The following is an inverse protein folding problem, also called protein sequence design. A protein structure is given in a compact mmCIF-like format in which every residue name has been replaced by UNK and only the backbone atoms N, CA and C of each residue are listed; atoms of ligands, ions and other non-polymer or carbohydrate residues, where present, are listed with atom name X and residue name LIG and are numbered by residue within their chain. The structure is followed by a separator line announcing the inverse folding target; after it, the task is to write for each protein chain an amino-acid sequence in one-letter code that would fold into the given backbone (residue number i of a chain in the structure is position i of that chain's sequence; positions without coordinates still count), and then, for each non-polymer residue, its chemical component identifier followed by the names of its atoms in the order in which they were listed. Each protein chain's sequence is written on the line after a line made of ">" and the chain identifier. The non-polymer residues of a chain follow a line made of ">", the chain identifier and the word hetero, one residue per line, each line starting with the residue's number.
data_IF_547146348735
#
_entry.id   IF_547146348735
#
_cell.length_a   1.000
_cell.length_b   1.000
_cell.length_c   1.000
_cell.angle_alpha   90.00
_cell.angle_beta   90.00
_cell.angle_gamma   90.00
#
_symmetry.space_group_name_H-M   'P 1'
#
loop_
_entity.id
_entity.type
_entity.pdbx_description
1 polymer ?
#
# COMPACT_ATOMS: atom_id res chain seq x y z
N UNK A 1 28.01 -58.82 37.77
CA UNK A 1 28.75 -57.67 36.51
C UNK A 1 27.32 -56.96 36.40
N UNK A 2 27.07 -55.76 36.86
CA UNK A 2 26.09 -54.99 36.68
C UNK A 2 26.16 -54.05 35.39
N UNK A 3 25.70 -53.68 34.66
CA UNK A 3 25.32 -53.04 33.66
C UNK A 3 25.57 -51.61 33.77
N UNK A 4 26.31 -50.45 32.93
CA UNK A 4 26.33 -49.48 32.80
C UNK A 4 25.48 -49.05 31.97
N UNK A 5 24.21 -47.90 32.56
CA UNK A 5 23.76 -47.23 31.93
C UNK A 5 23.93 -45.90 31.47
N UNK A 6 24.64 -45.43 30.37
CA UNK A 6 25.25 -44.34 29.96
C UNK A 6 23.42 -43.60 29.70
N UNK A 7 23.22 -42.37 30.03
CA UNK A 7 22.19 -41.32 29.96
C UNK A 7 22.78 -40.40 29.43
N UNK A 8 22.44 -40.00 28.13
CA UNK A 8 22.52 -39.36 27.01
C UNK A 8 21.49 -37.80 27.25
N UNK A 9 21.67 -36.32 28.22
CA UNK A 9 20.99 -35.67 28.27
C UNK A 9 21.15 -34.64 26.86
N UNK A 10 20.40 -34.56 25.97
CA UNK A 10 20.52 -33.63 25.19
C UNK A 10 20.31 -32.31 25.31
N UNK A 11 21.01 -31.71 25.75
CA UNK A 11 21.12 -30.48 25.89
C UNK A 11 20.75 -29.24 24.98
N UNK A 12 19.44 -29.36 24.55
CA UNK A 12 18.64 -28.18 23.63
C UNK A 12 18.86 -27.12 24.04
N UNK A 13 20.12 -26.46 23.56
CA UNK A 13 19.88 -25.12 23.28
C UNK A 13 19.07 -24.37 22.99
N UNK A 14 18.14 -23.95 23.58
CA UNK A 14 17.21 -22.71 22.95
C UNK A 14 17.83 -21.27 23.07
N UNK A 15 18.23 -20.98 21.52
CA UNK A 15 18.72 -19.74 21.89
C UNK A 15 17.93 -18.86 21.76
N UNK A 16 17.22 -18.61 22.32
CA UNK A 16 16.48 -17.06 22.50
C UNK A 16 17.08 -16.22 21.31
N UNK A 17 16.78 -16.43 20.31
CA UNK A 17 17.04 -15.02 19.49
C UNK A 17 16.34 -13.57 19.70
N UNK A 18 16.59 -13.33 20.89
CA UNK A 18 15.70 -11.73 20.82
C UNK A 18 16.17 -11.12 19.73
N UNK A 19 15.37 -10.84 18.88
CA UNK A 19 15.23 -9.78 17.92
C UNK A 19 15.95 -8.64 17.95
N UNK A 20 16.93 -8.39 17.57
CA UNK A 20 17.75 -7.30 18.14
C UNK A 20 16.98 -6.12 17.98
N UNK A 21 16.10 -5.32 19.30
CA UNK A 21 15.31 -4.36 18.90
C UNK A 21 16.30 -3.09 18.20
N UNK A 22 16.38 -2.60 17.25
CA UNK A 22 16.59 -1.39 16.64
C UNK A 22 16.15 -0.28 16.90
N UNK A 23 16.86 0.46 17.31
CA UNK A 23 16.39 2.10 17.52
C UNK A 23 16.29 2.59 15.71
N UNK A 24 16.70 2.07 14.86
CA UNK A 24 16.56 2.79 13.40
C UNK A 24 15.79 1.67 12.67
N UNK A 25 14.94 2.61 11.64
CA UNK A 25 14.69 1.59 10.29
C UNK A 25 15.50 2.07 9.10
N UNK A 26 15.47 1.38 7.86
CA UNK A 26 16.07 1.63 6.96
C UNK A 26 14.94 2.11 6.00
N UNK A 27 14.73 2.91 5.61
CA UNK A 27 13.94 3.34 3.92
C UNK A 27 14.57 3.41 2.87
N UNK A 28 13.48 2.95 2.02
CA UNK A 28 13.51 2.72 0.47
C UNK A 28 12.55 4.02 0.03
N UNK A 29 12.60 4.56 -0.73
CA UNK A 29 11.62 5.29 -1.73
C UNK A 29 12.05 5.24 -3.73
N UNK A 30 11.37 4.97 -4.06
CA UNK A 30 11.19 4.33 -5.36
C UNK A 30 10.77 5.78 -6.07
N UNK A 31 12.06 6.29 -7.13
CA UNK A 31 11.20 7.36 -7.71
C UNK A 31 10.82 6.56 -9.60
N UNK A 32 9.62 6.80 -9.82
CA UNK A 32 9.36 5.73 -11.11
C UNK A 32 8.73 6.34 -11.75
N UNK A 33 9.34 6.07 -13.73
CA UNK A 33 9.28 6.45 -14.88
C UNK A 33 8.17 5.91 -15.06
N UNK A 34 6.84 6.10 -14.84
CA UNK A 34 5.41 5.40 -15.23
C UNK A 34 5.66 4.86 -16.90
N UNK A 35 5.47 3.10 -17.16
CA UNK A 35 5.20 2.84 -17.97
C UNK A 35 3.65 3.22 -18.75
N UNK A 36 3.41 3.60 -20.10
CA UNK A 36 2.04 3.52 -20.87
C UNK A 36 1.13 4.79 -21.51
N UNK A 37 0.62 4.03 -22.57
CA UNK A 37 0.40 4.99 -23.81
C UNK A 37 -1.45 5.18 -23.48
N UNK A 38 -1.96 5.88 -23.89
CA UNK A 38 -3.70 5.68 -24.37
C UNK A 38 -4.00 4.38 -25.19
N UNK A 39 -3.28 4.10 -26.22
CA UNK A 39 -2.96 3.22 -26.41
C UNK A 39 -3.16 1.61 -25.83
N UNK A 40 -2.13 1.75 -25.15
CA UNK A 40 -2.15 0.33 -24.06
C UNK A 40 -3.36 0.08 -23.37
N UNK A 41 -3.58 -0.99 -23.17
CA UNK A 41 -4.49 -1.65 -22.46
C UNK A 41 -4.25 -1.39 -20.93
N UNK A 42 -5.18 -1.02 -19.53
CA UNK A 42 -5.08 -0.86 -18.38
C UNK A 42 -4.50 -2.16 -17.70
N UNK A 43 -4.41 -3.76 -18.06
CA UNK A 43 -4.05 -4.31 -17.38
C UNK A 43 -2.24 -4.51 -18.10
N UNK A 44 -1.93 -4.19 -19.28
CA UNK A 44 -0.76 -3.94 -19.51
C UNK A 44 -0.02 -3.06 -18.71
N UNK A 45 -0.46 -1.63 -18.70
CA UNK A 45 0.28 -0.58 -18.01
C UNK A 45 0.19 -0.78 -16.75
N UNK A 46 -0.65 -2.00 -15.64
CA UNK A 46 -0.73 -1.93 -14.45
C UNK A 46 0.31 -3.41 -14.24
N UNK A 47 0.05 -3.98 -14.54
CA UNK A 47 0.98 -5.61 -15.00
C UNK A 47 2.55 -4.95 -15.13
N UNK A 48 2.96 -3.99 -16.00
CA UNK A 48 4.09 -3.56 -16.43
C UNK A 48 4.79 -2.64 -15.52
N UNK A 49 3.74 -1.81 -15.13
CA UNK A 49 4.24 -1.05 -13.24
C UNK A 49 4.60 -1.62 -12.18
N UNK A 50 3.83 -2.62 -11.72
CA UNK A 50 3.68 -3.42 -10.79
C UNK A 50 5.05 -4.13 -10.91
N UNK A 51 5.72 -5.01 -12.12
CA UNK A 51 6.87 -5.55 -12.15
C UNK A 51 7.70 -4.81 -12.05
N UNK A 52 8.25 -3.54 -12.34
CA UNK A 52 9.17 -2.44 -12.01
C UNK A 52 8.92 -2.10 -10.55
N UNK A 53 7.65 -2.33 -9.40
CA UNK A 53 7.74 -2.01 -8.34
C UNK A 53 8.55 -3.64 -7.74
N UNK A 54 8.02 -4.63 -8.22
CA UNK A 54 8.67 -5.66 -7.40
C UNK A 54 10.15 -6.06 -7.78
N UNK A 55 10.60 -5.33 -8.60
CA UNK A 55 12.51 -5.47 -8.61
C UNK A 55 12.58 -4.58 -7.92
N UNK A 56 12.40 -2.87 -7.76
CA UNK A 56 12.32 -2.17 -6.47
C UNK A 56 12.55 -2.46 -5.32
N UNK A 57 11.71 -3.28 -4.67
CA UNK A 57 11.46 -3.94 -3.47
C UNK A 57 11.95 -4.95 -3.24
N UNK A 58 12.51 -5.96 -4.40
CA UNK A 58 13.79 -6.83 -4.49
C UNK A 58 15.07 -6.18 -3.84
N UNK A 59 15.28 -5.36 -4.32
CA UNK A 59 16.72 -4.44 -4.21
C UNK A 59 16.53 -3.67 -3.13
N UNK A 60 15.50 -2.88 -2.27
CA UNK A 60 15.32 -2.28 -1.29
C UNK A 60 15.55 -2.75 -0.72
N UNK A 61 15.00 -4.34 -0.28
CA UNK A 61 14.87 -5.97 0.52
C UNK A 61 16.70 -6.32 0.76
N UNK A 62 16.73 -6.59 -0.73
CA UNK A 62 18.45 -6.67 -0.62
C UNK A 62 19.68 -5.97 0.47
N UNK A 63 19.16 -4.63 0.07
CA UNK A 63 19.81 -3.94 1.24
C UNK A 63 19.49 -3.71 2.37
N UNK A 64 18.33 -4.35 2.61
CA UNK A 64 18.07 -4.52 4.32
C UNK A 64 16.58 -3.42 4.61
N UNK A 65 15.88 -2.66 3.64
CA UNK A 65 15.32 -1.99 3.81
C UNK A 65 14.69 -2.28 4.39
N UNK A 66 14.05 -2.00 5.91
CA UNK A 66 13.00 -1.89 6.22
C UNK A 66 10.88 -1.79 6.14
N UNK A 67 11.08 -0.89 4.85
CA UNK A 67 10.28 -0.10 4.49
C UNK A 67 10.55 0.32 2.94
N UNK A 68 9.71 0.18 1.73
CA UNK A 68 9.73 0.94 0.81
C UNK A 68 8.10 1.96 0.16
N UNK A 69 8.58 2.64 -0.24
CA UNK A 69 7.41 3.63 -0.90
C UNK A 69 7.51 3.96 -2.44
N UNK A 70 6.47 4.07 -3.00
CA UNK A 70 6.00 4.29 -4.19
C UNK A 70 5.36 5.50 -4.27
N UNK A 71 5.68 6.15 -5.59
CA UNK A 71 5.22 7.27 -6.10
C UNK A 71 3.36 7.57 -6.02
N UNK A 72 2.99 8.39 -6.05
CA UNK A 72 1.14 9.23 -6.33
C UNK A 72 1.09 8.58 -7.85
N UNK A 73 0.34 8.32 -8.52
CA UNK A 73 0.01 7.34 -9.77
C UNK A 73 1.27 7.20 -10.55
N UNK A 74 2.02 5.98 -9.97
CA UNK A 74 2.95 5.10 -10.59
C UNK A 74 2.28 3.84 -11.21
N UNK A 75 1.32 3.37 -10.60
CA UNK A 75 0.47 2.44 -11.45
C UNK A 75 -0.63 2.70 -12.80
N UNK A 76 -1.18 3.80 -12.26
CA UNK A 76 -2.34 4.33 -13.29
C UNK A 76 -2.38 5.79 -13.66
N UNK A 77 -2.83 6.05 -14.96
CA UNK A 77 -2.29 7.30 -15.42
C UNK A 77 -3.48 8.70 -14.16
N UNK A 78 -2.40 9.58 -14.03
CA UNK A 78 -2.54 10.87 -13.51
C UNK A 78 -4.25 11.12 -14.28
N UNK A 79 -4.89 12.29 -13.62
CA UNK A 79 -6.25 12.11 -14.61
C UNK A 79 -6.40 14.17 -15.29
N UNK A 80 -5.22 14.95 -14.30
CA UNK A 80 -5.41 16.08 -15.79
C UNK A 80 -4.60 16.08 -16.84
N UNK A 81 -3.07 15.66 -16.76
CA UNK A 81 -2.42 15.46 -17.80
C UNK A 81 -2.37 13.91 -18.34
N UNK A 82 -3.29 12.80 -18.00
CA UNK A 82 -3.30 11.60 -18.12
C UNK A 82 -4.03 11.45 -19.43
N UNK A 83 -3.97 9.89 -19.69
CA UNK A 83 -4.86 9.67 -21.18
C UNK A 83 -5.78 10.11 -21.60
N UNK A 84 -6.76 10.51 -20.58
CA UNK A 84 -8.53 10.41 -20.80
C UNK A 84 -8.73 12.01 -20.55
N UNK A 85 -9.31 12.14 -21.05
CA UNK A 85 -10.83 13.31 -20.51
C UNK A 85 -11.40 13.51 -19.70
N UNK A 86 -11.51 14.42 -18.39
CA UNK A 86 -12.54 13.82 -17.41
C UNK A 86 -14.03 13.88 -17.62
N UNK A 87 -14.45 13.67 -18.99
CA UNK A 87 -16.25 13.11 -19.61
C UNK A 87 -16.09 11.80 -19.20
N UNK A 88 -14.37 11.09 -19.53
CA UNK A 88 -13.65 9.87 -19.69
C UNK A 88 -13.94 9.02 -18.41
N UNK A 89 -14.36 9.56 -16.92
CA UNK A 89 -14.37 9.27 -15.95
C UNK A 89 -14.20 7.46 -15.91
N UNK A 90 -15.25 7.11 -16.51
CA UNK A 90 -15.51 5.28 -16.42
C UNK A 90 -14.05 4.77 -16.78
N UNK A 91 -12.92 5.20 -18.11
CA UNK A 91 -12.06 4.43 -18.27
C UNK A 91 -10.82 4.43 -17.10
N UNK A 92 -10.85 5.23 -16.00
CA UNK A 92 -10.52 5.46 -14.95
C UNK A 92 -10.70 3.90 -14.07
N UNK A 93 -11.66 3.73 -13.75
CA UNK A 93 -12.29 2.58 -13.38
C UNK A 93 -11.58 0.89 -13.70
N UNK A 94 -10.60 0.41 -14.81
CA UNK A 94 -9.89 -0.15 -15.56
C UNK A 94 -9.06 -0.04 -14.50
N UNK A 95 -8.06 1.02 -14.02
CA UNK A 95 -7.04 1.04 -13.17
C UNK A 95 -7.09 0.72 -11.34
N UNK A 96 -8.53 0.55 -11.28
CA UNK A 96 -9.11 0.85 -9.70
C UNK A 96 -9.58 -0.47 -9.09
N UNK A 97 -9.47 -0.94 -7.90
CA UNK A 97 -9.91 -1.98 -7.50
C UNK A 97 -10.59 -1.37 -5.92
N UNK A 98 -11.71 -2.33 -5.82
CA UNK A 98 -11.98 -2.15 -4.59
C UNK A 98 -10.85 -2.36 -3.09
N UNK A 99 -10.36 -1.64 -1.87
CA UNK A 99 -9.52 -1.83 -1.00
C UNK A 99 -10.38 -1.89 0.15
N UNK A 100 -10.07 -3.06 0.98
CA UNK A 100 -11.02 -3.50 2.06
C UNK A 100 -10.20 -2.43 2.97
N UNK A 101 -11.60 -2.11 4.03
CA UNK A 101 -10.79 -1.58 5.61
C UNK A 101 -10.53 -2.06 5.94
N UNK A 102 -9.40 -1.71 6.59
CA UNK A 102 -8.02 -2.70 7.98
C UNK A 102 -9.13 -2.62 8.91
N UNK A 103 -9.04 -1.46 8.82
CA UNK A 103 -10.04 -1.55 10.47
C UNK A 103 -11.33 -2.07 10.74
N UNK A 104 -12.21 -2.87 9.81
CA UNK A 104 -12.82 -3.75 9.60
C UNK A 104 -12.96 -4.98 9.49
N UNK A 105 -11.61 -5.55 8.56
CA UNK A 105 -11.79 -6.96 8.35
C UNK A 105 -9.65 -6.75 8.12
N UNK A 106 -9.51 -8.06 8.77
CA UNK A 106 -7.86 -8.32 8.35
C UNK A 106 -8.65 -8.74 6.91
N UNK A 107 -7.35 -8.28 5.93
CA UNK A 107 -7.33 -9.01 4.89
C UNK A 107 -5.31 -9.14 3.98
N UNK A 108 -5.35 -10.38 3.70
CA UNK A 108 -3.83 -10.78 2.98
C UNK A 108 -4.05 -11.00 1.55
N UNK A 109 -4.45 -10.06 0.83
CA UNK A 109 -4.89 -10.27 -0.42
C UNK A 109 -3.37 -11.14 -1.49
N UNK A 110 -2.28 -11.70 -0.76
CA UNK A 110 -1.28 -12.61 -1.12
C UNK A 110 -1.70 -14.13 -0.78
N UNK A 111 -2.27 -14.16 0.25
CA UNK A 111 -2.41 -15.81 0.79
C UNK A 111 -3.90 -15.42 0.43
N UNK A 112 -4.69 -14.87 0.32
CA UNK A 112 -6.78 -15.17 0.19
C UNK A 112 -6.70 -14.83 -1.35
N UNK A 113 -6.44 -15.71 -2.22
CA UNK A 113 -6.21 -16.06 -3.45
C UNK A 113 -7.29 -15.81 -4.21
N UNK A 114 -8.58 -16.61 -3.60
CA UNK A 114 -9.56 -16.77 -4.16
C UNK A 114 -10.47 -15.77 -4.46
N UNK A 115 -10.62 -15.00 -2.96
CA UNK A 115 -11.27 -13.58 -2.88
C UNK A 115 -10.82 -12.43 -3.18
N UNK A 116 -9.50 -12.31 -3.47
CA UNK A 116 -8.96 -10.99 -4.59
C UNK A 116 -8.48 -11.40 -5.44
N UNK A 117 -9.27 -12.57 -6.22
CA UNK A 117 -8.83 -12.97 -7.11
C UNK A 117 -8.77 -12.29 -8.53
N UNK A 118 -9.83 -11.29 -8.46
CA UNK A 118 -9.52 -10.13 -9.68
C UNK A 118 -9.28 -8.89 -9.24
N UNK A 119 -7.86 -8.74 -8.18
CA UNK A 119 -7.45 -7.67 -7.69
C UNK A 119 -6.16 -7.67 -7.82
N UNK A 120 -5.84 -7.96 -9.18
CA UNK A 120 -4.33 -7.72 -9.36
C UNK A 120 -2.98 -6.51 -8.94
N UNK A 121 -3.61 -5.50 -8.32
CA UNK A 121 -2.76 -4.33 -7.52
C UNK A 121 -3.09 -4.77 -6.32
N UNK A 122 -3.76 -5.15 -5.08
CA UNK A 122 -3.74 -5.42 -4.11
C UNK A 122 -3.19 -6.67 -3.83
N UNK A 123 -3.27 -7.79 -4.96
CA UNK A 123 -2.60 -9.30 -4.56
C UNK A 123 -0.97 -8.91 -5.30
N UNK A 124 -1.00 -8.24 -6.30
CA UNK A 124 0.44 -7.84 -6.96
C UNK A 124 1.68 -6.73 -5.59
N UNK A 125 0.67 -6.09 -5.08
CA UNK A 125 1.41 -5.37 -4.09
C UNK A 125 1.35 -6.38 -2.53
N UNK A 126 0.94 -6.78 -2.09
CA UNK A 126 0.64 -7.74 -1.09
C UNK A 126 1.59 -8.79 -0.90
N UNK A 127 1.90 -9.61 -2.23
CA UNK A 127 2.72 -10.35 -2.49
C UNK A 127 4.07 -9.84 -2.23
N UNK A 128 4.65 -8.07 -3.28
CA UNK A 128 5.95 -7.90 -3.20
C UNK A 128 6.26 -7.50 -1.58
N UNK A 129 5.33 -6.88 -0.58
CA UNK A 129 5.54 -7.21 0.72
C UNK A 129 6.15 -8.47 1.56
N UNK A 130 5.04 -9.45 1.20
CA UNK A 130 5.57 -10.53 1.61
C UNK A 130 6.76 -11.55 1.42
N UNK A 131 7.22 -11.51 -0.09
CA UNK A 131 8.02 -11.99 -0.60
C UNK A 131 9.42 -11.22 -0.43
N UNK A 132 9.53 -10.17 0.29
CA UNK A 132 10.51 -9.36 0.29
C UNK A 132 10.48 -9.26 1.93
N UNK A 133 9.66 -9.43 2.72
CA UNK A 133 9.60 -9.13 3.84
C UNK A 133 10.12 -8.07 4.81
N UNK A 134 9.54 -6.95 3.72
CA UNK A 134 9.77 -4.87 4.02
C UNK A 134 8.10 -4.76 3.97
N UNK A 135 7.88 -3.61 4.46
CA UNK A 135 6.58 -2.71 4.62
C UNK A 135 6.27 -2.08 3.10
N UNK A 136 5.20 -2.15 2.66
CA UNK A 136 4.96 -1.16 1.44
C UNK A 136 3.86 -0.33 1.74
N UNK A 137 4.56 0.84 1.06
CA UNK A 137 3.83 2.10 1.24
C UNK A 137 3.24 2.23 -0.58
N UNK A 138 2.06 1.98 -1.10
CA UNK A 138 2.14 2.76 -2.32
C UNK A 138 0.65 3.31 -2.69
N UNK A 139 0.82 3.73 -3.90
CA UNK A 139 -0.76 4.72 -4.31
C UNK A 139 -1.50 4.14 -5.26
N UNK A 140 -2.72 3.97 -5.24
CA UNK A 140 -3.60 3.67 -6.48
C UNK A 140 -4.93 3.88 -6.19
N UNK A 141 -5.97 3.50 -7.21
CA UNK A 141 -7.62 3.67 -7.38
C UNK A 141 -8.42 3.17 -6.31
N UNK A 142 -9.04 3.49 -5.17
CA UNK A 142 -9.79 2.73 -5.01
C UNK A 142 -11.20 3.15 -5.09
N UNK A 143 -12.03 1.75 -5.39
CA UNK A 143 -13.52 1.84 -5.42
C UNK A 143 -14.45 2.20 -4.68
N UNK A 144 -15.44 3.24 -4.14
CA UNK A 144 -15.90 2.79 -2.99
C UNK A 144 -17.34 2.99 -3.09
N UNK A 145 -18.56 1.80 -2.69
CA UNK A 145 -19.69 1.91 -3.55
C UNK A 145 -20.28 3.02 -2.40
N UNK A 146 -21.22 4.17 -3.20
CA UNK A 146 -21.91 5.40 -2.44
C UNK A 146 -23.10 5.24 -2.47
N UNK A 147 -24.04 4.33 -3.06
CA UNK A 147 -25.51 4.25 -3.46
C UNK A 147 -26.30 4.63 -2.12
N UNK A 148 -27.08 5.70 -2.44
CA UNK A 148 -27.93 5.88 -1.04
C UNK A 148 -27.36 7.31 -0.06
N UNK A 149 -26.17 8.00 -0.48
CA UNK A 149 -25.28 8.88 0.03
C UNK A 149 -25.45 10.22 -0.99
N UNK A 150 -25.91 11.19 -0.34
CA UNK A 150 -25.90 12.35 -0.95
C UNK A 150 -24.76 12.83 -1.49
N UNK A 151 -24.55 13.55 -2.71
CA UNK A 151 -23.66 13.40 -3.75
C UNK A 151 -22.63 12.01 -4.37
N UNK A 152 -23.47 11.07 -3.85
CA UNK A 152 -22.89 10.12 -5.37
C UNK A 152 -23.12 10.08 -6.53
N UNK A 153 -21.81 10.08 -7.02
CA UNK A 153 -22.03 10.49 -8.55
C UNK A 153 -23.14 9.14 -9.41
N UNK A 154 -23.42 9.54 -10.50
CA UNK A 154 -24.68 8.60 -11.53
C UNK A 154 -24.10 7.11 -11.18
N UNK A 155 -22.77 6.71 -11.72
CA UNK A 155 -22.26 5.46 -11.02
C UNK A 155 -22.23 4.22 -10.06
N UNK A 156 -22.58 5.20 -8.99
CA UNK A 156 -22.96 4.58 -7.55
C UNK A 156 -21.69 4.70 -6.97
N UNK A 157 -20.64 4.60 -7.38
CA UNK A 157 -19.12 4.70 -6.64
C UNK A 157 -18.08 5.80 -6.98
N UNK A 158 -17.71 6.04 -5.79
CA UNK A 158 -16.74 7.26 -5.37
C UNK A 158 -15.41 6.60 -6.44
N UNK A 159 -14.37 7.40 -6.41
CA UNK A 159 -13.32 7.34 -7.37
C UNK A 159 -12.28 7.71 -6.27
N UNK A 160 -11.26 7.34 -5.61
CA UNK A 160 -10.28 7.61 -4.21
C UNK A 160 -9.23 7.59 -4.49
N UNK A 161 -8.57 8.69 -4.74
CA UNK A 161 -6.71 8.63 -4.42
C UNK A 161 -6.37 7.97 -3.28
N UNK A 162 -5.93 6.94 -3.26
CA UNK A 162 -5.78 6.12 -2.19
C UNK A 162 -4.15 5.54 -1.66
N UNK A 163 -3.60 5.77 -0.88
CA UNK A 163 -2.22 4.87 -0.48
C UNK A 163 -2.61 3.99 0.52
N UNK A 164 -2.16 2.74 0.12
CA UNK A 164 -2.28 1.40 0.81
C UNK A 164 -1.04 1.14 1.32
N UNK A 165 -1.37 0.70 2.67
CA UNK A 165 0.40 0.00 3.48
C UNK A 165 0.15 -1.76 3.37
N UNK A 166 0.97 -2.22 3.26
CA UNK A 166 1.25 -3.67 3.56
C UNK A 166 1.91 -3.91 4.08
N UNK A 167 2.01 -4.61 5.55
CA UNK A 167 2.86 -5.20 6.58
C UNK A 167 3.93 -6.17 5.81
N UNK A 168 4.78 -6.82 6.25
CA UNK A 168 6.19 -7.77 5.70
C UNK A 168 5.24 -8.74 5.51
N UNK A 169 4.47 -9.51 6.14
CA UNK A 169 3.76 -10.40 5.82
C UNK A 169 2.34 -10.43 4.63
N UNK A 170 2.70 -9.03 4.12
CA UNK A 170 1.39 -8.83 2.88
C UNK A 170 0.47 -8.52 3.42
N UNK A 171 -0.23 -8.11 4.80
CA UNK A 171 -1.55 -8.05 5.42
C UNK A 171 -1.73 -6.61 5.03
N UNK A 172 -2.83 -5.80 4.72
CA UNK A 172 -2.97 -4.67 4.18
C UNK A 172 -3.45 -4.22 5.96
N UNK A 173 -2.93 -3.40 6.75
CA UNK A 173 -2.67 -2.46 7.70
C UNK A 173 -3.16 -1.38 7.76
N UNK A 174 -3.18 -0.18 6.59
CA UNK A 174 -3.63 0.97 6.15
C UNK A 174 -3.95 1.55 5.05
N UNK A 175 -5.10 2.51 5.28
CA UNK A 175 -5.54 2.72 3.96
C UNK A 175 -5.90 4.43 4.30
N UNK A 176 -5.69 5.44 3.47
CA UNK A 176 -5.72 6.70 3.31
C UNK A 176 -6.25 7.16 2.00
N UNK A 177 -7.38 8.01 1.98
CA UNK A 177 -7.94 8.68 0.88
C UNK A 177 -7.28 9.83 0.83
N UNK A 178 -6.61 10.71 -0.47
CA UNK A 178 -6.04 11.86 -0.38
C UNK A 178 -7.69 13.31 -0.23
N UNK A 179 -7.05 13.98 0.50
CA UNK A 179 -8.04 14.91 1.02
C UNK A 179 -7.82 16.28 0.13
N UNK A 180 -6.97 16.59 -0.25
CA UNK A 180 -6.64 17.59 -1.62
C UNK A 180 -6.31 17.49 -2.79
N UNK A 181 -7.55 17.14 -3.06
CA UNK A 181 -7.13 16.85 -4.64
C UNK A 181 -6.61 18.31 -5.50
N UNK A 182 -5.75 18.03 -6.23
CA UNK A 182 -4.79 19.14 -7.00
C UNK A 182 -4.99 18.72 -8.91
N UNK A 183 -6.29 18.84 -9.23
CA UNK A 183 -6.51 18.99 -10.64
C UNK A 183 -6.81 17.11 -11.42
N UNK A 184 -7.27 16.44 -10.30
CA UNK A 184 -7.60 15.34 -10.43
C UNK A 184 -8.89 14.93 -11.22
N UNK A 185 -9.10 15.49 -12.30
CA UNK A 185 -10.74 15.46 -12.85
C UNK A 185 -11.36 14.17 -12.97
N UNK A 186 -12.21 13.75 -12.41
CA UNK A 186 -12.66 12.09 -12.55
C UNK A 186 -12.25 11.34 -11.34
N UNK A 187 -11.65 12.10 -10.03
CA UNK A 187 -11.64 11.62 -8.64
C UNK A 187 -12.25 12.25 -7.75
N UNK A 188 -13.38 12.02 -6.75
CA UNK A 188 -13.40 12.27 -5.46
C UNK A 188 -12.84 12.28 -4.33
N UNK A 189 -13.60 13.27 -3.58
CA UNK A 189 -12.57 13.77 -2.03
C UNK A 189 -13.50 12.42 -1.36
N UNK A 190 -12.68 12.24 -0.26
CA UNK A 190 -13.39 10.76 0.94
C UNK A 190 -14.54 11.96 1.75
N UNK A 191 -15.44 11.12 1.84
CA UNK A 191 -17.00 12.37 2.74
C UNK A 191 -16.40 12.23 3.89
N UNK A 192 -15.46 11.78 4.87
CA UNK A 192 -15.16 11.22 6.30
C UNK A 192 -13.82 12.28 6.15
N UNK A 193 -13.33 12.56 7.22
CA UNK A 193 -11.92 12.67 7.58
C UNK A 193 -11.14 11.44 8.04
N UNK A 194 -9.90 11.16 7.28
CA UNK A 194 -9.46 10.10 6.73
C UNK A 194 -8.09 10.32 8.48
N UNK A 195 -7.74 9.10 8.63
CA UNK A 195 -7.07 8.41 9.49
C UNK A 195 -5.76 8.29 8.54
N UNK A 196 -4.78 9.28 9.68
CA UNK A 196 -3.29 9.46 8.29
C UNK A 196 -2.22 8.46 9.05
N UNK A 197 -2.22 8.06 10.16
CA UNK A 197 -0.91 7.23 11.21
C UNK A 197 -1.70 5.75 11.05
N UNK A 198 -0.40 5.04 11.19
CA UNK A 198 -0.35 3.76 11.66
C UNK A 198 0.86 3.24 11.93
N UNK A 199 0.70 2.56 13.00
CA UNK A 199 1.56 1.79 14.14
C UNK A 199 2.54 0.44 13.53
N UNK A 200 3.88 0.26 13.71
CA UNK A 200 4.61 -0.37 12.85
C UNK A 200 5.50 -1.22 13.56
N UNK A 201 6.22 -2.10 13.63
CA UNK A 201 7.16 -2.76 14.83
C UNK A 201 8.53 -1.68 15.30
N UNK A 202 8.98 -0.76 14.19
CA UNK A 202 10.21 0.24 14.18
C UNK A 202 9.39 1.62 13.90
N UNK A 203 8.32 1.74 14.39
CA UNK A 203 7.44 3.37 15.18
C UNK A 203 6.10 3.80 14.53
N UNK A 204 5.38 4.66 14.55
CA UNK A 204 4.32 5.25 14.18
C UNK A 204 4.61 5.81 13.21
N UNK A 205 3.96 5.86 12.15
CA UNK A 205 4.22 6.52 10.62
C UNK A 205 2.61 7.29 10.31
N UNK A 206 2.60 8.52 9.43
CA UNK A 206 1.91 8.75 8.74
C UNK A 206 2.14 9.06 7.48
N UNK A 207 1.15 9.22 6.82
CA UNK A 207 0.58 9.19 5.14
C UNK A 207 -0.33 10.01 5.28
N UNK A 208 0.25 10.37 3.66
CA UNK A 208 -0.90 11.60 3.26
C UNK A 208 -0.59 11.77 1.50
N UNK A 209 -0.61 12.48 0.68
CA UNK A 209 -0.56 12.16 -0.96
C UNK A 209 -0.52 13.88 -1.38
N UNK A 210 0.63 14.39 -1.90
CA UNK A 210 1.37 15.16 -2.71
C UNK A 210 0.62 16.70 -1.89
N UNK A 211 -0.85 17.34 -2.81
CA UNK A 211 -0.82 18.78 -2.57
C UNK A 211 -1.87 18.78 -0.78
N UNK A 212 -2.12 17.23 -0.41
CA UNK A 212 -2.39 17.04 1.42
C UNK A 212 -1.61 18.29 1.79
N UNK A 213 0.22 17.73 1.82
CA UNK A 213 1.12 18.70 2.59
C UNK A 213 1.25 20.31 2.53
N UNK A 214 0.24 21.27 1.71
CA UNK A 214 0.30 22.27 1.67
C UNK A 214 -1.60 22.81 2.51
N UNK A 215 -1.30 21.53 3.66
CA UNK A 215 -2.56 22.19 4.50
C UNK A 215 -2.60 21.62 5.68
N UNK A 216 -2.60 22.47 6.55
CA UNK A 216 -2.85 22.54 8.49
C UNK A 216 -2.50 21.54 8.79
N UNK A 217 -3.66 20.62 8.82
CA UNK A 217 -3.37 19.41 9.40
C UNK A 217 -2.40 18.57 8.98
N UNK A 218 -1.98 18.27 7.85
CA UNK A 218 -0.99 17.25 7.38
C UNK A 218 0.39 17.92 7.63
N UNK A 219 0.38 19.40 7.64
CA UNK A 219 1.84 19.92 7.94
C UNK A 219 1.95 20.25 9.46
N UNK A 220 1.27 19.81 10.42
CA UNK A 220 1.39 19.57 11.69
C UNK A 220 1.43 18.08 12.47
N UNK A 221 1.08 17.32 11.48
CA UNK A 221 1.68 16.06 11.62
C UNK A 221 3.24 16.05 12.06
N UNK A 222 4.20 16.88 10.99
CA UNK A 222 5.49 16.55 11.28
C UNK A 222 6.11 17.61 12.45
N UNK A 223 5.16 18.13 13.29
CA UNK A 223 5.43 19.10 14.36
C UNK A 223 4.82 18.11 15.40
N UNK A 224 4.20 16.97 15.78
CA UNK A 224 3.85 16.36 16.73
C UNK A 224 4.76 15.90 17.43
N UNK A 225 5.66 16.69 18.54
CA UNK A 225 6.74 15.97 19.42
C UNK A 225 6.27 14.25 19.93
N UNK A 226 7.03 13.39 19.64
CA UNK A 226 7.34 12.26 19.65
C UNK A 226 6.91 11.69 21.35
N UNK A 227 5.75 11.53 22.15
CA UNK A 227 5.51 11.31 23.48
C UNK A 227 6.69 9.94 23.70
#
# INVERSE_FOLDING_TARGET
>A
MAPIVLVIVLLVVVTSCSEAHRNYYRAAVYEHARFGTINDTARLIVETNLEYYRRAAEIASRKGADIILYPEYGIFPYPEYGLYPPAERFRLKEFMEIVPDPKTASANPCLERKEFSQRLILRTLSCIARNNSILVVANMGDLQSCLGTPGCPDDGVFHLNTNVVFDKDGTIIHKYHKEHLFYELGMDLPRKEQFFTFETSFGKFATFICFDIDFKRMSEVGRVKGG
#
